data_IF_907603153227
#
_entry.id   IF_907603153227
#
_cell.length_a   1.000
_cell.length_b   1.000
_cell.length_c   1.000
_cell.angle_alpha   90.00
_cell.angle_beta   90.00
_cell.angle_gamma   90.00
#
_symmetry.space_group_name_H-M   'P 1'
#
loop_
_entity.id
_entity.type
_entity.pdbx_description
1 polymer ?
#
# COMPACT_ATOMS: atom_id res chain seq x y z
N UNK A 1 -3.08 17.09 8.19
CA UNK A 1 -3.18 15.93 8.27
C UNK A 1 -1.88 15.45 7.26
N UNK A 2 -1.27 14.46 8.02
CA UNK A 2 0.05 13.55 7.28
C UNK A 2 -0.17 13.05 6.05
N UNK A 3 1.08 12.39 5.61
CA UNK A 3 0.70 11.46 4.51
C UNK A 3 -0.03 10.62 4.27
N UNK A 4 0.02 9.85 5.30
CA UNK A 4 -0.71 8.84 5.71
C UNK A 4 -2.31 8.57 6.14
N UNK A 5 -2.65 9.77 6.89
CA UNK A 5 -4.05 10.26 6.44
C UNK A 5 -4.21 10.10 5.19
N UNK A 6 -3.79 11.42 4.30
CA UNK A 6 -4.15 11.70 3.05
C UNK A 6 -4.05 9.41 2.40
N UNK A 7 -3.35 9.01 2.30
CA UNK A 7 -3.56 7.62 1.65
C UNK A 7 -4.51 6.88 2.05
N UNK A 8 -4.57 6.82 3.44
CA UNK A 8 -5.58 6.55 3.86
C UNK A 8 -7.27 6.69 3.39
N UNK A 9 -7.31 8.28 3.47
CA UNK A 9 -8.50 8.73 2.35
C UNK A 9 -8.63 8.37 0.75
N UNK A 10 -7.88 8.44 0.30
CA UNK A 10 -7.37 7.64 -1.10
C UNK A 10 -8.02 5.99 -0.81
N UNK A 11 -7.17 5.51 -0.07
CA UNK A 11 -8.09 4.08 0.18
C UNK A 11 -9.43 4.26 0.52
N UNK A 12 -9.87 4.82 0.98
CA UNK A 12 -11.02 4.95 1.26
C UNK A 12 -12.37 5.16 0.40
N UNK A 13 -11.62 5.98 -0.45
CA UNK A 13 -12.44 6.41 -2.18
C UNK A 13 -12.32 5.22 -3.11
N UNK A 14 -11.55 4.31 -2.72
CA UNK A 14 -10.76 3.29 -3.74
C UNK A 14 -12.22 2.76 -4.04
N UNK A 15 -12.50 2.78 -5.68
CA UNK A 15 -14.13 2.35 -6.02
C UNK A 15 -14.20 0.64 -5.68
N UNK A 16 -15.34 0.22 -5.62
CA UNK A 16 -15.83 -1.30 -5.84
C UNK A 16 -17.00 -1.44 -6.03
N UNK A 17 -16.92 -2.73 -6.36
CA UNK A 17 -18.51 -3.16 -7.00
C UNK A 17 -19.43 -3.78 -5.93
N UNK A 18 -20.52 -3.42 -5.47
CA UNK A 18 -21.61 -3.93 -4.82
C UNK A 18 -23.19 -4.04 -5.75
N UNK A 19 -23.77 -5.19 -5.89
CA UNK A 19 -24.12 -5.45 -6.52
C UNK A 19 -24.50 -4.53 -8.00
N UNK A 20 -23.32 -5.00 -8.96
CA UNK A 20 -22.80 -3.82 -9.93
C UNK A 20 -23.11 -2.55 -10.12
N UNK A 21 -23.23 -2.19 -8.56
CA UNK A 21 -23.06 -0.66 -8.60
C UNK A 21 -21.21 -0.08 -8.27
N UNK A 22 -20.91 0.47 -9.02
CA UNK A 22 -19.43 1.03 -8.53
C UNK A 22 -19.78 2.12 -7.31
N UNK A 23 -19.31 2.05 -6.23
CA UNK A 23 -19.20 2.64 -4.65
C UNK A 23 -17.81 2.84 -4.01
N UNK A 24 -17.61 3.98 -3.19
CA UNK A 24 -16.64 4.21 -2.95
C UNK A 24 -16.20 3.50 -1.61
N UNK A 25 -15.54 2.77 -1.02
CA UNK A 25 -15.02 1.66 -0.17
C UNK A 25 -15.91 1.96 1.02
N UNK A 26 -15.51 3.26 1.55
CA UNK A 26 -16.41 4.64 3.11
C UNK A 26 -17.87 3.95 3.07
N UNK A 27 -18.50 3.44 1.58
CA UNK A 27 -20.01 3.14 1.66
C UNK A 27 -20.27 1.99 1.87
N UNK A 28 -19.66 1.05 2.23
CA UNK A 28 -19.70 -0.19 2.46
C UNK A 28 -19.37 -0.45 3.92
N UNK A 29 -20.91 -1.66 4.05
CA UNK A 29 -21.70 -1.82 5.72
C UNK A 29 -20.53 -2.90 5.58
N UNK A 30 -19.86 -3.39 7.25
CA UNK A 30 -19.44 -4.79 7.58
C UNK A 30 -20.51 -6.27 6.73
N UNK A 31 -21.43 -5.46 7.04
CA UNK A 31 -22.60 -7.19 6.54
C UNK A 31 -22.66 -6.80 5.25
N UNK A 32 -22.47 -6.09 4.12
CA UNK A 32 -22.63 -6.47 2.88
C UNK A 32 -21.08 -6.72 2.59
N UNK A 33 -19.97 -6.79 2.90
CA UNK A 33 -18.56 -7.05 3.20
C UNK A 33 -18.80 -8.40 1.79
N UNK A 34 -18.86 -9.23 2.13
CA UNK A 34 -18.96 -10.44 1.74
C UNK A 34 -19.25 -10.49 0.22
N UNK A 35 -20.02 -9.81 -0.52
CA UNK A 35 -20.82 -9.34 -1.61
C UNK A 35 -19.91 -8.12 -2.58
N UNK A 36 -19.14 -7.54 -1.50
CA UNK A 36 -18.15 -6.92 -2.68
C UNK A 36 -17.54 -7.33 -3.81
N UNK A 37 -17.34 -7.30 -4.60
CA UNK A 37 -16.19 -7.10 -5.56
C UNK A 37 -14.87 -5.98 -5.54
N UNK A 38 -14.20 -6.42 -5.24
CA UNK A 38 -12.89 -5.15 -4.80
C UNK A 38 -12.03 -4.89 -6.17
N UNK A 39 -12.47 -5.51 -7.73
CA UNK A 39 -11.63 -5.25 -8.51
C UNK A 39 -10.23 -5.72 -8.34
N UNK A 40 -9.53 -6.18 -7.48
CA UNK A 40 -8.50 -6.08 -7.29
C UNK A 40 -7.54 -7.17 -8.60
N UNK A 41 -6.59 -6.90 -8.54
CA UNK A 41 -5.59 -8.02 -9.78
C UNK A 41 -5.21 -8.97 -8.93
N UNK A 42 -4.76 -9.25 -7.76
CA UNK A 42 -4.56 -10.04 -6.95
C UNK A 42 -5.68 -11.12 -6.39
N UNK A 43 -5.40 -12.86 -6.49
CA UNK A 43 -6.38 -13.35 -5.87
C UNK A 43 -6.78 -13.86 -4.10
N UNK A 44 -5.14 -13.57 -3.64
CA UNK A 44 -5.11 -13.70 -2.28
C UNK A 44 -3.91 -13.10 -2.10
N UNK A 45 -3.21 -13.29 -0.28
CA UNK A 45 -2.45 -12.23 -0.33
C UNK A 45 -0.98 -13.11 -0.45
N UNK A 46 -1.11 -14.50 -0.77
CA UNK A 46 0.32 -14.74 -1.34
C UNK A 46 0.63 -14.07 -3.12
N UNK A 47 -0.39 -14.03 -3.75
CA UNK A 47 -0.32 -13.24 -5.03
C UNK A 47 0.59 -12.23 -4.93
N UNK A 48 -0.26 -11.18 -3.71
CA UNK A 48 0.01 -9.84 -3.56
C UNK A 48 1.74 -9.85 -3.42
N UNK A 49 1.98 -10.89 -2.02
CA UNK A 49 3.30 -10.93 -1.40
C UNK A 49 4.08 -11.08 -2.52
N UNK A 50 3.83 -12.25 -3.36
CA UNK A 50 4.97 -12.33 -4.61
C UNK A 50 5.31 -11.21 -5.26
N UNK A 51 3.94 -10.61 -5.51
CA UNK A 51 4.20 -9.45 -6.59
C UNK A 51 5.03 -8.39 -5.85
N UNK A 52 4.61 -7.71 -4.78
CA UNK A 52 5.45 -7.17 -3.92
C UNK A 52 6.96 -7.32 -3.86
N UNK A 53 6.88 -8.39 -3.61
CA UNK A 53 8.84 -9.05 -3.42
C UNK A 53 9.41 -8.78 -5.03
N UNK A 54 8.87 -9.00 -5.69
CA UNK A 54 8.99 -9.07 -7.39
C UNK A 54 9.54 -7.29 -7.93
N UNK A 55 8.47 -6.86 -7.66
CA UNK A 55 8.51 -5.13 -7.30
C UNK A 55 9.68 -4.14 -6.83
N UNK A 56 9.67 -5.18 -5.57
CA UNK A 56 10.95 -4.63 -4.32
C UNK A 56 12.61 -5.30 -4.90
N UNK A 57 12.12 -6.52 -5.71
CA UNK A 57 13.54 -6.70 -6.76
C UNK A 57 13.84 -6.29 -7.96
N UNK A 58 13.32 -5.72 -8.70
CA UNK A 58 12.98 -4.85 -9.98
C UNK A 58 13.32 -3.68 -9.59
N UNK A 59 12.54 -2.72 -8.49
CA UNK A 59 13.31 -1.60 -8.06
C UNK A 59 14.70 -1.27 -7.79
N UNK A 60 15.07 -2.26 -7.29
CA UNK A 60 16.75 -2.18 -6.82
C UNK A 60 17.29 -2.06 -7.86
N UNK A 61 16.85 -2.96 -8.60
CA UNK A 61 17.44 -2.70 -9.86
C UNK A 61 17.88 -1.50 -11.00
N UNK A 62 16.58 -1.29 -10.82
CA UNK A 62 15.95 0.12 -12.04
C UNK A 62 16.82 1.56 -11.67
N UNK A 63 17.17 2.08 -12.51
CA UNK A 63 17.16 3.25 -12.56
C UNK A 63 16.00 4.31 -12.15
N UNK A 64 14.69 4.00 -12.60
CA UNK A 64 13.75 4.88 -13.01
C UNK A 64 12.92 3.98 -11.61
N UNK A 65 12.09 5.18 -11.57
CA UNK A 65 10.86 4.79 -10.42
C UNK A 65 9.65 4.09 -11.28
N UNK A 66 9.79 2.78 -10.99
CA UNK A 66 8.67 1.38 -11.31
C UNK A 66 6.87 2.24 -10.92
N UNK A 67 6.25 1.48 -11.57
CA UNK A 67 4.85 2.68 -10.98
C UNK A 67 4.38 1.55 -10.35
N UNK A 68 3.56 2.04 -9.14
CA UNK A 68 2.41 1.20 -8.15
C UNK A 68 1.60 1.69 -7.39
N UNK A 69 0.68 1.13 -7.69
CA UNK A 69 -1.24 2.20 -7.07
C UNK A 69 -0.81 1.71 -5.59
N UNK A 70 -0.41 2.30 -4.77
CA UNK A 70 -0.38 2.40 -3.29
C UNK A 70 -1.99 2.10 -2.53
N UNK A 71 -2.59 2.68 -2.92
CA UNK A 71 -4.32 2.28 -2.33
C UNK A 71 -4.80 1.14 -3.16
N UNK A 72 -4.43 0.51 -3.98
CA UNK A 72 -4.69 -0.60 -4.92
C UNK A 72 -4.09 -1.51 -3.70
N UNK A 73 -3.34 -1.77 -3.30
CA UNK A 73 -2.34 -2.39 -2.67
C UNK A 73 -2.44 -2.49 -1.01
N UNK A 74 -2.89 -1.40 -0.54
CA UNK A 74 -3.37 -1.44 0.99
C UNK A 74 -4.85 -2.03 0.82
N UNK A 75 -5.59 -2.09 -0.37
CA UNK A 75 -6.67 -2.15 0.30
C UNK A 75 -6.53 -3.84 -0.59
N UNK A 76 -5.96 -4.07 -0.93
CA UNK A 76 -5.63 -6.02 -1.06
C UNK A 76 -4.74 -6.64 -0.41
N UNK A 77 -4.34 -5.61 0.71
CA UNK A 77 -3.76 -6.28 2.00
C UNK A 77 -4.59 -6.81 3.14
N UNK A 78 -5.84 -5.25 2.96
CA UNK A 78 -6.97 -5.70 3.67
C UNK A 78 -8.06 -6.22 3.45
N UNK A 79 -7.94 -6.96 2.27
CA UNK A 79 -9.63 -7.69 1.99
C UNK A 79 -9.19 -8.79 1.18
N UNK A 80 -8.21 -8.75 0.51
CA UNK A 80 -7.84 -10.23 0.24
C UNK A 80 -7.75 -11.58 1.26
N UNK A 81 -8.17 -12.64 0.75
CA UNK A 81 -8.54 -13.95 1.88
C UNK A 81 -6.75 -14.73 1.78
N UNK A 82 -6.21 -14.98 2.67
CA UNK A 82 -5.30 -16.08 2.58
C UNK A 82 -6.00 -17.68 1.67
N UNK A 83 -4.29 -17.69 1.11
CA UNK A 83 -4.52 -19.08 0.67
C UNK A 83 -5.09 -20.41 1.71
N UNK A 84 -5.90 -21.35 1.04
CA UNK A 84 -6.11 -22.49 1.82
C UNK A 84 -4.85 -23.08 1.81
N UNK A 85 -5.10 -24.09 3.29
CA UNK A 85 -3.82 -24.73 3.59
C UNK A 85 -2.76 -25.50 2.39
N UNK A 86 -1.50 -25.37 3.00
CA UNK A 86 -0.49 -25.83 1.89
C UNK A 86 0.17 -24.78 1.92
N UNK A 87 0.24 -23.49 2.03
CA UNK A 87 0.86 -22.38 1.19
C UNK A 87 1.58 -21.87 3.10
N UNK A 88 3.12 -21.06 2.26
CA UNK A 88 3.73 -20.79 3.19
C UNK A 88 3.17 -19.42 4.22
N UNK A 89 1.90 -19.03 3.40
CA UNK A 89 1.34 -17.31 3.92
C UNK A 89 0.17 -17.98 4.22
N UNK A 90 -0.26 -19.25 4.73
CA UNK A 90 -1.73 -19.93 4.77
C UNK A 90 -2.58 -19.34 6.18
N UNK A 91 -1.89 -18.62 6.62
CA UNK A 91 -2.54 -18.17 8.01
C UNK A 91 -2.66 -16.26 7.41
N UNK A 92 -3.68 -15.56 7.57
CA UNK A 92 -4.02 -14.21 7.38
C UNK A 92 -2.80 -13.39 7.83
N UNK A 93 -2.23 -13.26 9.13
CA UNK A 93 -1.74 -12.25 10.09
C UNK A 93 -0.24 -13.03 9.36
N UNK A 94 0.24 -13.55 9.07
CA UNK A 94 1.25 -14.17 8.62
C UNK A 94 2.03 -13.40 7.09
N UNK A 95 0.29 -13.64 6.38
CA UNK A 95 0.50 -12.76 4.81
C UNK A 95 0.22 -11.59 4.96
N UNK A 96 -0.27 -10.91 5.55
CA UNK A 96 -0.20 -8.90 5.91
C UNK A 96 0.59 -9.14 6.31
N UNK A 97 1.55 -9.47 7.47
CA UNK A 97 3.02 -9.29 7.88
C UNK A 97 3.99 -9.14 6.59
N UNK A 98 3.76 -10.35 5.84
CA UNK A 98 5.07 -10.53 4.78
C UNK A 98 4.49 -9.36 3.70
N UNK A 99 3.54 -9.50 3.50
CA UNK A 99 2.65 -7.83 2.45
C UNK A 99 2.82 -6.49 2.84
N UNK A 100 3.42 -6.23 4.04
CA UNK A 100 3.73 -5.30 5.27
C UNK A 100 5.02 -4.74 4.33
N UNK A 101 5.76 -6.16 5.08
CA UNK A 101 7.06 -5.76 4.86
C UNK A 101 8.05 -5.59 3.74
N UNK A 102 7.14 -6.35 2.67
CA UNK A 102 7.73 -6.05 1.07
C UNK A 102 7.43 -4.79 0.91
N UNK A 103 6.69 -4.32 0.93
CA UNK A 103 6.04 -2.94 0.46
C UNK A 103 6.93 -2.07 1.43
N UNK A 104 7.00 -1.93 2.74
CA UNK A 104 7.96 -1.26 3.47
C UNK A 104 9.61 -1.04 2.56
N UNK A 105 9.99 -2.53 2.18
CA UNK A 105 11.64 -2.29 1.74
C UNK A 105 11.52 -1.85 0.15
N UNK A 106 10.52 -2.50 -0.74
CA UNK A 106 10.07 -1.61 -1.65
C UNK A 106 10.10 -0.22 -1.74
N UNK A 107 9.24 0.65 -1.09
CA UNK A 107 9.36 2.04 -0.48
C UNK A 107 11.11 2.33 0.06
N UNK A 108 11.54 1.78 1.22
CA UNK A 108 13.02 2.28 0.69
C UNK A 108 13.68 2.02 -0.28
N UNK A 109 13.51 1.17 -1.03
CA UNK A 109 14.40 0.42 -2.61
C UNK A 109 13.97 1.91 -3.22
N UNK A 110 12.87 2.53 -3.51
CA UNK A 110 12.59 3.95 -4.04
C UNK A 110 12.62 5.06 -3.47
N UNK A 111 13.52 5.02 -2.14
CA UNK A 111 14.07 6.16 -1.72
C UNK A 111 15.54 6.33 -2.04
N UNK A 112 16.38 5.12 -1.90
CA UNK A 112 17.56 4.98 -2.75
C UNK A 112 17.21 5.20 -3.98
N UNK A 113 16.76 4.91 -4.87
CA UNK A 113 16.58 5.36 -5.76
C UNK A 113 16.76 6.38 -6.32
N UNK A 114 15.72 7.61 -5.45
CA UNK A 114 15.40 9.21 -6.26
C UNK A 114 17.50 9.33 -5.36
N UNK A 115 17.58 8.95 -4.23
CA UNK A 115 18.98 9.50 -3.89
C UNK A 115 19.78 9.52 -4.55
N UNK A 116 20.05 8.27 -5.30
CA UNK A 116 20.99 7.32 -6.03
C UNK A 116 20.96 8.37 -7.48
N UNK A 117 19.91 8.69 -8.65
CA UNK A 117 19.41 8.48 -9.63
C UNK A 117 19.11 9.82 -10.27
N UNK A 118 18.24 10.72 -8.98
CA UNK A 118 17.13 11.44 -9.38
C UNK A 118 17.78 13.11 -8.65
N UNK A 119 18.45 12.83 -7.54
CA UNK A 119 18.94 13.89 -6.62
C UNK A 119 19.99 14.41 -6.96
N UNK A 120 20.52 15.18 -7.79
CA UNK A 120 20.11 16.78 -8.02
C UNK A 120 19.52 16.63 -9.60
N UNK A 121 19.61 15.64 -10.59
CA UNK A 121 19.85 16.06 -11.61
C UNK A 121 18.02 15.78 -12.54
N UNK A 122 17.31 14.90 -12.18
CA UNK A 122 15.55 14.87 -12.85
C UNK A 122 14.84 14.36 -12.27
N UNK A 123 13.73 15.07 -12.20
CA UNK A 123 12.54 15.16 -11.33
C UNK A 123 11.63 13.67 -12.01
N UNK A 124 11.65 12.58 -11.17
CA UNK A 124 11.28 11.09 -11.85
C UNK A 124 9.66 11.59 -12.28
N UNK A 125 8.94 10.94 -13.33
CA UNK A 125 7.37 11.06 -13.99
C UNK A 125 6.83 10.38 -12.86
N UNK A 126 7.19 9.10 -12.40
CA UNK A 126 6.33 8.46 -11.58
C UNK A 126 6.06 8.39 -10.36
N UNK A 127 6.30 9.75 -10.13
CA UNK A 127 6.43 9.46 -8.38
C UNK A 127 4.90 9.07 -7.83
N UNK A 128 4.84 8.32 -6.85
CA UNK A 128 4.25 8.55 -5.57
C UNK A 128 3.82 9.89 -5.02
N UNK A 129 2.70 9.64 -3.89
CA UNK A 129 2.96 10.81 -2.93
C UNK A 129 3.72 10.73 -1.89
N UNK A 130 4.70 9.71 -1.54
CA UNK A 130 5.71 9.52 -0.67
C UNK A 130 6.84 9.83 -1.45
N UNK A 131 7.33 9.97 -2.74
CA UNK A 131 8.29 10.15 -3.51
C UNK A 131 7.99 11.74 -3.42
N UNK A 132 6.83 12.45 -3.39
CA UNK A 132 7.01 13.84 -3.57
C UNK A 132 7.28 14.07 -2.19
N UNK A 133 6.83 13.94 -1.57
CA UNK A 133 7.12 13.98 0.56
C UNK A 133 8.71 13.82 1.03
N UNK A 134 8.98 12.97 0.14
CA UNK A 134 10.68 12.52 0.20
C UNK A 134 11.59 13.62 -0.37
N UNK A 135 11.01 13.97 -1.67
CA UNK A 135 11.72 15.00 -2.52
C UNK A 135 11.99 16.42 -1.91
N UNK A 136 11.09 16.75 -0.84
CA UNK A 136 11.80 17.73 0.02
C UNK A 136 12.12 18.01 0.80
N UNK A 137 12.65 16.65 1.14
CA UNK A 137 14.02 16.96 2.40
C UNK A 137 15.19 16.71 1.84
N UNK A 138 15.99 17.26 2.05
CA UNK A 138 17.74 17.06 1.92
C UNK A 138 18.11 15.43 2.30
N UNK A 139 18.61 14.57 1.73
CA UNK A 139 18.02 13.29 2.31
C UNK A 139 20.11 12.54 2.67
N UNK A 140 19.70 11.81 3.89
CA UNK A 140 21.23 11.37 3.92
C UNK A 140 21.37 10.06 3.15
N UNK A 141 22.36 9.39 2.77
CA UNK A 141 23.09 8.16 2.15
C UNK A 141 21.91 6.93 3.13
N UNK A 142 21.50 6.00 2.50
CA UNK A 142 21.18 4.49 3.32
C UNK A 142 20.16 4.72 3.84
N UNK A 143 19.05 5.56 3.38
CA UNK A 143 17.51 5.92 4.33
C UNK A 143 16.50 4.32 4.47
N UNK A 144 16.27 4.25 5.43
CA UNK A 144 15.41 2.49 6.00
C UNK A 144 14.34 3.47 5.96
N UNK A 145 13.25 2.75 5.87
CA UNK A 145 11.36 3.54 5.71
C UNK A 145 11.49 3.34 6.80
N UNK A 146 10.54 3.64 8.04
CA UNK A 146 9.69 2.99 9.33
C UNK A 146 8.73 3.12 9.11
N UNK A 147 7.96 2.70 7.73
CA UNK A 147 6.49 2.81 7.31
C UNK A 147 5.74 2.02 7.58
N UNK A 148 6.21 1.01 8.60
CA UNK A 148 5.18 -0.74 8.36
C UNK A 148 4.27 -0.45 9.41
N UNK A 149 4.51 0.39 10.28
CA UNK A 149 3.51 0.81 11.39
C UNK A 149 2.13 1.72 10.93
N UNK A 150 2.78 2.15 10.34
CA UNK A 150 1.57 3.58 9.69
C UNK A 150 0.95 3.08 8.60
N UNK A 151 1.61 1.69 7.72
CA UNK A 151 0.48 1.22 7.09
C UNK A 151 -0.27 -0.05 7.86
N UNK A 152 0.60 -0.98 8.73
CA UNK A 152 -0.55 -1.51 9.59
C UNK A 152 -1.94 -1.05 10.85
N UNK A 153 -1.29 0.75 10.78
CA UNK A 153 -3.02 1.41 10.94
C UNK A 153 -3.68 1.61 10.02
N UNK A 154 -3.34 1.59 8.74
CA UNK A 154 -4.39 1.62 7.61
C UNK A 154 -4.94 0.40 7.47
N UNK A 155 -4.26 -0.64 7.18
CA UNK A 155 -4.87 -1.84 6.90
C UNK A 155 -5.90 -2.08 8.27
N UNK A 156 -5.40 -1.93 9.77
CA UNK A 156 -6.47 -2.39 10.47
C UNK A 156 -7.73 -1.42 10.72
N UNK A 157 -7.45 0.09 10.29
CA UNK A 157 -8.63 0.77 9.88
C UNK A 157 -9.53 0.37 9.21
N UNK A 158 -9.42 0.24 7.98
CA UNK A 158 -10.02 -0.16 6.49
C UNK A 158 -10.40 -1.79 7.02
N UNK A 159 -10.00 -3.12 7.41
CA UNK A 159 -10.67 -4.10 7.61
C UNK A 159 -11.45 -3.67 8.80
N UNK A 160 -11.69 -2.60 9.79
CA UNK A 160 -12.38 -2.54 10.76
C UNK A 160 -13.61 -1.69 10.35
N UNK A 161 -13.56 -1.20 8.87
CA UNK A 161 -14.88 -0.07 8.35
C UNK A 161 -14.30 0.70 8.70
N UNK A 162 -13.46 1.45 9.69
CA UNK A 162 -13.31 2.39 10.28
C UNK A 162 -12.96 3.39 9.56
N UNK A 163 -14.12 4.22 8.43
CA UNK A 163 -13.59 5.87 8.31
C UNK A 163 -13.81 6.89 8.76
N UNK A 164 -13.96 6.89 9.92
CA UNK A 164 -14.33 8.55 10.59
C UNK A 164 -12.38 8.56 10.84
N UNK A 165 -12.12 9.93 10.48
CA UNK A 165 -11.12 10.75 10.38
C UNK A 165 -11.35 11.08 11.84
N UNK A 166 -9.72 10.56 12.45
CA UNK A 166 -9.98 11.12 13.72
C UNK A 166 -9.01 12.89 13.38
N UNK A 167 -9.48 13.78 13.40
CA UNK A 167 -9.20 15.08 13.80
C UNK A 167 -8.33 15.17 15.23
N UNK A 168 -7.09 14.66 15.08
CA UNK A 168 -5.97 15.55 16.37
C UNK A 168 -6.30 16.93 16.15
N UNK A 169 -6.88 17.46 17.02
CA UNK A 169 -6.98 18.78 17.60
C UNK A 169 -6.22 19.26 18.59
N UNK A 170 -5.06 19.33 17.81
CA UNK A 170 -3.91 19.85 18.85
C UNK A 170 -4.48 21.36 19.14
#
# INVERSE_FOLDING_TARGET
MDVYDILFLKCSEYEVLLNEKQIPLWMIKKENALNVNFDLPWNNLQDLAIYLYELKREQQKSKDLLKCNLEEILVGISYLPSKKSGSLLANESIGIDACLSYLSEFITARINCIYRYHYPMTVPVNKSLFDEVILKFPQKKDVKAKNKHDFEYIVSKLKNYDFKLQFKRN
#
